data_IF_843703062056
#
_entry.id   IF_843703062056
#
_cell.length_a   1.000
_cell.length_b   1.000
_cell.length_c   1.000
_cell.angle_alpha   90.00
_cell.angle_beta   90.00
_cell.angle_gamma   90.00
#
_symmetry.space_group_name_H-M   'P 1'
#
loop_
_entity.id
_entity.type
_entity.pdbx_description
1 polymer ?
#
# COMPACT_ATOMS: atom_id res chain seq x y z
N UNK A 1 27.39 -6.85 -10.64
CA UNK A 1 26.49 -6.46 -10.98
C UNK A 1 25.19 -6.59 -11.47
N UNK A 2 24.35 -7.13 -10.91
CA UNK A 2 23.33 -8.17 -11.29
C UNK A 2 22.18 -7.06 -12.19
N UNK A 3 22.10 -7.28 -13.32
CA UNK A 3 20.76 -6.34 -14.38
C UNK A 3 19.59 -7.05 -13.96
N UNK A 4 18.82 -6.78 -13.62
CA UNK A 4 16.75 -7.07 -13.24
C UNK A 4 16.75 -6.71 -14.81
N UNK A 5 16.61 -7.46 -15.41
CA UNK A 5 15.72 -7.87 -16.77
C UNK A 5 14.39 -8.29 -16.02
N UNK A 6 13.43 -7.73 -16.83
CA UNK A 6 11.89 -7.49 -16.37
C UNK A 6 11.71 -8.65 -16.90
N UNK A 7 10.46 -9.78 -16.49
CA UNK A 7 9.98 -11.00 -17.20
C UNK A 7 9.20 -10.40 -18.42
N UNK A 8 9.48 -10.66 -19.26
CA UNK A 8 8.37 -10.72 -20.78
C UNK A 8 7.90 -12.05 -20.31
N UNK A 9 6.19 -11.87 -21.29
CA UNK A 9 5.10 -13.37 -21.43
C UNK A 9 5.50 -13.92 -22.69
N UNK A 10 6.67 -12.78 -23.36
CA UNK A 10 7.19 -14.16 -24.52
C UNK A 10 8.72 -15.06 -24.05
N UNK A 11 8.89 -15.45 -23.03
CA UNK A 11 10.25 -15.68 -22.92
C UNK A 11 9.76 -17.39 -22.39
N UNK A 12 8.40 -17.16 -22.33
CA UNK A 12 7.60 -18.97 -21.95
C UNK A 12 7.74 -19.48 -22.89
N UNK A 13 9.09 -20.37 -23.01
CA UNK A 13 9.34 -21.32 -24.07
C UNK A 13 8.71 -22.45 -23.53
N UNK A 14 8.37 -23.55 -24.53
CA UNK A 14 8.07 -24.80 -24.20
C UNK A 14 8.67 -25.87 -23.68
N UNK A 15 9.65 -25.48 -23.74
CA UNK A 15 10.66 -26.21 -22.19
C UNK A 15 10.36 -25.50 -20.49
N UNK A 16 9.23 -24.63 -20.58
CA UNK A 16 8.77 -24.35 -19.49
C UNK A 16 7.57 -25.06 -18.46
N UNK A 17 6.92 -25.36 -20.48
CA UNK A 17 5.91 -25.89 -19.93
C UNK A 17 5.39 -26.90 -18.82
N UNK A 18 6.63 -28.10 -18.42
CA UNK A 18 6.32 -28.91 -17.26
C UNK A 18 6.86 -28.61 -16.25
N UNK A 19 7.20 -27.29 -16.22
CA UNK A 19 6.87 -26.59 -14.56
C UNK A 19 5.59 -25.90 -14.41
N UNK A 20 4.95 -25.57 -15.61
CA UNK A 20 3.93 -24.96 -15.71
C UNK A 20 2.86 -25.69 -15.10
N UNK A 21 2.76 -26.94 -15.58
CA UNK A 21 1.96 -28.44 -15.86
C UNK A 21 2.01 -28.50 -14.10
N UNK A 22 3.80 -28.36 -13.73
CA UNK A 22 3.42 -28.99 -12.63
C UNK A 22 3.06 -28.19 -11.28
N UNK A 23 3.11 -26.78 -11.40
CA UNK A 23 2.68 -25.74 -10.89
C UNK A 23 0.85 -25.51 -10.98
N UNK A 24 0.39 -25.89 -12.17
CA UNK A 24 -0.95 -26.29 -12.15
C UNK A 24 -1.48 -27.32 -11.25
N UNK A 25 -1.27 -28.67 -11.54
CA UNK A 25 -1.19 -29.72 -10.62
C UNK A 25 -0.94 -29.42 -9.35
N UNK A 26 0.08 -29.17 -8.95
CA UNK A 26 0.03 -28.22 -7.29
C UNK A 26 -0.87 -27.31 -6.87
N UNK A 27 -1.68 -26.32 -7.44
CA UNK A 27 -2.73 -25.75 -7.18
C UNK A 27 -3.81 -26.25 -7.37
N UNK A 28 -4.01 -27.49 -8.40
CA UNK A 28 -5.48 -28.21 -8.53
C UNK A 28 -5.45 -29.28 -7.18
N UNK A 29 -4.26 -29.48 -6.25
CA UNK A 29 -4.32 -30.60 -5.00
C UNK A 29 -4.65 -29.83 -4.17
N UNK A 30 -3.85 -28.20 -3.57
CA UNK A 30 -4.19 -27.36 -2.68
C UNK A 30 -5.38 -27.08 -2.95
N UNK A 31 -6.36 -26.94 -3.63
CA UNK A 31 -7.84 -26.57 -3.96
C UNK A 31 -8.96 -27.26 -3.77
N UNK A 32 -8.23 -29.14 -4.40
CA UNK A 32 -9.12 -30.09 -3.62
C UNK A 32 -8.97 -30.07 -2.20
N UNK A 33 -7.45 -30.38 -1.63
CA UNK A 33 -7.58 -30.78 -0.22
C UNK A 33 -8.46 -29.28 0.62
N UNK A 34 -8.37 -28.29 0.18
CA UNK A 34 -9.16 -27.18 0.80
C UNK A 34 -10.59 -27.37 1.02
N UNK A 35 -11.07 -27.77 -0.39
CA UNK A 35 -12.41 -27.66 -0.73
C UNK A 35 -12.79 -29.26 0.40
N UNK A 36 -11.88 -30.23 0.38
CA UNK A 36 -12.28 -31.45 0.94
C UNK A 36 -12.37 -31.09 2.73
N UNK A 37 -11.32 -30.34 3.31
CA UNK A 37 -11.18 -29.74 4.22
C UNK A 37 -12.62 -29.06 4.97
N UNK A 38 -12.91 -28.10 4.13
CA UNK A 38 -13.94 -27.05 4.18
C UNK A 38 -15.31 -28.34 4.11
N UNK A 39 -15.36 -29.30 3.35
CA UNK A 39 -16.64 -30.47 3.65
C UNK A 39 -16.51 -30.93 4.90
N UNK A 40 -15.49 -31.22 5.83
CA UNK A 40 -15.57 -31.39 6.95
C UNK A 40 -16.38 -30.65 8.25
N UNK A 41 -16.46 -29.53 7.55
CA UNK A 41 -17.42 -28.49 8.34
C UNK A 41 -18.79 -28.32 8.22
N UNK A 42 -19.59 -27.43 8.71
CA UNK A 42 -20.54 -27.17 9.01
C UNK A 42 -20.75 -26.29 7.54
N UNK A 43 -22.02 -25.95 7.03
CA UNK A 43 -22.04 -25.32 5.82
C UNK A 43 -22.09 -23.65 6.60
N UNK A 44 -22.26 -23.49 7.90
CA UNK A 44 -22.55 -21.99 8.46
C UNK A 44 -20.95 -21.84 8.63
N UNK A 45 -20.12 -22.54 8.97
CA UNK A 45 -18.43 -22.35 9.02
C UNK A 45 -17.63 -21.97 7.49
N UNK A 46 -18.10 -23.01 7.01
CA UNK A 46 -17.89 -22.72 5.68
C UNK A 46 -18.18 -21.26 5.04
N UNK A 47 -19.37 -20.87 5.31
CA UNK A 47 -20.13 -19.46 4.98
C UNK A 47 -18.94 -18.39 5.33
N UNK A 48 -18.66 -18.91 6.87
CA UNK A 48 -17.80 -17.48 7.71
C UNK A 48 -16.54 -17.32 7.45
N UNK A 49 -15.78 -18.91 6.90
CA UNK A 49 -14.23 -18.97 6.03
C UNK A 49 -14.24 -17.78 5.00
N UNK A 50 -15.13 -18.10 3.93
CA UNK A 50 -15.46 -17.01 2.72
C UNK A 50 -15.57 -15.94 2.62
N UNK A 51 -16.77 -15.91 3.59
CA UNK A 51 -17.21 -14.10 3.84
C UNK A 51 -16.29 -13.35 4.72
N UNK A 52 -15.37 -14.15 5.56
CA UNK A 52 -14.33 -13.17 6.57
C UNK A 52 -12.56 -13.44 5.28
N UNK A 53 -12.81 -14.37 4.73
CA UNK A 53 -11.58 -14.23 3.62
C UNK A 53 -12.12 -12.92 2.11
N UNK A 54 -12.91 -12.59 1.62
CA UNK A 54 -13.43 -12.03 1.40
C UNK A 54 -13.31 -10.87 2.00
N UNK A 55 -14.17 -10.75 2.55
CA UNK A 55 -14.54 -9.14 3.76
C UNK A 55 -13.10 -8.50 4.10
N UNK A 56 -11.92 -9.13 4.55
CA UNK A 56 -10.50 -8.98 4.94
C UNK A 56 -9.66 -8.81 3.54
N UNK A 57 -9.62 -9.03 2.19
CA UNK A 57 -9.15 -8.92 1.23
C UNK A 57 -9.67 -7.73 0.64
N UNK A 58 -11.05 -7.47 0.66
CA UNK A 58 -11.21 -6.21 -0.16
C UNK A 58 -11.19 -5.13 0.60
N UNK A 59 -10.97 -4.89 1.56
CA UNK A 59 -10.24 -3.16 2.47
C UNK A 59 -8.68 -3.05 2.44
N UNK A 60 -8.27 -4.40 2.37
CA UNK A 60 -6.42 -4.75 1.81
C UNK A 60 -6.23 -3.83 0.66
N UNK A 61 -6.50 -3.75 0.08
CA UNK A 61 -6.50 -3.66 -1.54
C UNK A 61 -7.00 -1.72 -1.48
N UNK A 62 -7.71 -1.46 -0.37
CA UNK A 62 -7.88 -0.09 -0.17
C UNK A 62 -6.90 0.70 0.53
N UNK A 63 -6.06 -0.27 1.57
CA UNK A 63 -5.16 -0.27 2.41
C UNK A 63 -3.91 0.32 1.71
N UNK A 64 -3.79 -0.04 0.34
CA UNK A 64 -2.03 -0.05 0.34
C UNK A 64 -2.02 1.03 -1.17
N UNK A 65 -2.85 2.15 -0.62
CA UNK A 65 -2.38 3.27 -1.32
C UNK A 65 -1.73 4.84 -0.65
N UNK A 66 -1.07 3.81 0.05
CA UNK A 66 0.36 5.24 0.30
C UNK A 66 0.77 5.19 -0.58
N UNK A 67 1.01 5.87 -1.97
CA UNK A 67 2.14 6.62 -2.58
C UNK A 67 3.21 6.99 -1.93
N UNK A 68 4.39 6.87 -2.06
CA UNK A 68 5.60 7.65 -1.94
C UNK A 68 5.21 9.05 -2.06
N UNK A 69 4.51 9.67 -1.17
CA UNK A 69 4.38 10.88 -1.17
C UNK A 69 6.50 12.09 -1.87
N UNK A 70 6.06 12.23 -3.26
CA UNK A 70 7.90 12.67 -3.38
C UNK A 70 7.81 14.07 -2.87
N UNK A 71 8.48 14.30 -2.01
CA UNK A 71 8.68 15.08 -0.48
C UNK A 71 9.66 16.03 -1.06
N UNK A 72 10.52 15.40 -2.37
CA UNK A 72 11.46 16.35 -2.87
C UNK A 72 10.95 17.18 -4.02
N UNK A 73 9.44 17.50 -4.48
CA UNK A 73 8.77 18.26 -5.36
C UNK A 73 8.12 19.45 -4.47
N UNK A 74 8.06 19.08 -3.38
CA UNK A 74 6.72 20.14 -2.27
C UNK A 74 7.44 21.18 -1.96
N UNK A 75 6.71 22.38 -2.34
CA UNK A 75 7.65 23.76 -2.15
C UNK A 75 7.99 24.18 -0.55
N UNK A 76 9.04 24.73 0.01
CA UNK A 76 9.59 25.20 1.40
C UNK A 76 8.55 25.47 2.32
N UNK A 77 7.64 25.34 3.46
CA UNK A 77 6.68 25.95 3.76
C UNK A 77 6.74 26.79 4.04
N UNK A 78 5.99 28.11 3.87
CA UNK A 78 5.92 29.87 4.09
C UNK A 78 6.29 30.05 5.65
N UNK A 79 6.30 31.38 5.67
CA UNK A 79 6.66 32.04 7.47
C UNK A 79 5.46 31.49 8.13
N UNK A 80 4.05 31.79 7.85
CA UNK A 80 2.86 31.48 8.34
C UNK A 80 3.11 29.85 9.50
N UNK A 81 3.15 28.82 7.96
CA UNK A 81 3.10 27.80 8.46
C UNK A 81 4.22 27.63 9.39
N UNK A 82 5.50 27.45 8.93
CA UNK A 82 6.27 27.55 9.95
C UNK A 82 6.41 28.02 11.55
N UNK A 83 5.68 29.12 11.63
CA UNK A 83 5.24 29.74 12.94
C UNK A 83 4.24 29.14 13.38
N UNK A 84 3.48 28.43 12.50
CA UNK A 84 2.37 27.22 13.50
C UNK A 84 2.91 25.87 13.60
N UNK A 85 4.04 25.62 12.84
CA UNK A 85 4.67 24.42 13.71
C UNK A 85 5.54 24.55 14.93
N UNK A 86 5.86 26.05 15.28
CA UNK A 86 6.69 26.13 16.25
C UNK A 86 6.04 26.45 17.46
N UNK A 87 4.77 26.84 17.72
CA UNK A 87 4.02 26.90 18.25
C UNK A 87 3.29 25.17 19.12
N UNK A 88 3.47 25.17 20.68
CA UNK A 88 3.28 24.05 21.31
C UNK A 88 1.61 24.24 21.17
N UNK A 89 1.14 25.38 21.09
CA UNK A 89 -0.92 25.55 21.15
C UNK A 89 -0.93 24.97 19.80
N UNK A 90 -0.87 24.75 18.96
CA UNK A 90 -1.19 24.24 17.83
C UNK A 90 -0.84 23.10 17.17
N UNK A 91 -1.89 22.28 16.70
CA UNK A 91 -1.47 20.73 16.03
C UNK A 91 -1.38 20.84 14.81
N UNK A 92 -0.44 19.62 14.75
CA UNK A 92 0.53 19.33 13.56
C UNK A 92 -0.70 19.31 12.30
N UNK A 93 -2.34 18.84 12.90
CA UNK A 93 -3.02 19.09 11.78
C UNK A 93 -3.73 20.41 10.98
N UNK A 94 -3.35 21.28 12.23
CA UNK A 94 -3.71 22.90 11.57
C UNK A 94 -2.60 23.24 10.77
N UNK A 95 -1.25 23.16 10.94
CA UNK A 95 -0.63 23.40 10.23
C UNK A 95 -0.19 22.87 8.67
N UNK A 96 -0.59 21.23 8.54
CA UNK A 96 -0.80 20.45 7.20
C UNK A 96 -2.27 21.21 6.43
N UNK A 97 -3.38 21.52 7.07
CA UNK A 97 -4.21 22.00 6.45
C UNK A 97 -4.05 23.51 5.68
N UNK A 98 -3.25 24.60 6.80
CA UNK A 98 -2.85 25.66 6.14
C UNK A 98 -1.76 25.65 5.06
N UNK A 99 -0.83 24.69 5.49
CA UNK A 99 -0.53 24.48 4.00
C UNK A 99 -1.08 24.10 3.02
N UNK A 100 -2.20 23.25 3.04
CA UNK A 100 -3.05 22.66 1.75
C UNK A 100 -3.36 23.88 1.40
N UNK A 101 -4.08 24.34 2.12
CA UNK A 101 -4.82 25.32 1.42
C UNK A 101 -3.94 27.08 1.03
N UNK A 102 -2.39 26.63 0.92
CA UNK A 102 -2.08 27.64 0.39
C UNK A 102 -1.05 27.03 -0.65
N UNK A 103 -0.84 25.81 -0.92
CA UNK A 103 -0.44 25.25 -1.90
C UNK A 103 -0.94 24.41 -2.68
N UNK A 104 -2.50 24.32 -2.00
CA UNK A 104 -3.58 23.25 -2.69
C UNK A 104 -2.98 21.66 -2.94
N UNK A 105 -2.11 21.22 -2.45
CA UNK A 105 -1.09 20.11 -2.53
C UNK A 105 -2.68 19.23 -1.71
N UNK A 106 -2.92 17.93 -1.63
CA UNK A 106 -3.31 17.08 -1.05
C UNK A 106 -3.49 17.00 0.16
N UNK A 107 -4.02 16.57 1.08
CA UNK A 107 -3.82 16.11 2.80
C UNK A 107 -2.76 15.60 3.38
N UNK A 108 -2.75 14.36 2.47
CA UNK A 108 -1.00 13.39 3.03
C UNK A 108 -0.57 14.18 2.25
N UNK A 109 0.06 15.35 1.30
CA UNK A 109 1.48 15.47 0.71
C UNK A 109 2.03 16.79 2.18
N UNK A 110 0.33 17.55 2.49
CA UNK A 110 1.08 18.44 3.35
C UNK A 110 0.87 17.88 4.80
N UNK A 111 0.49 16.68 4.72
CA UNK A 111 0.93 15.95 6.47
C UNK A 111 2.34 15.37 5.93
N UNK A 112 2.93 15.11 5.49
CA UNK A 112 3.90 14.70 5.00
C UNK A 112 5.06 15.41 5.15
N UNK A 113 4.71 16.92 4.31
CA UNK A 113 5.23 17.92 4.16
C UNK A 113 6.18 18.56 5.66
N UNK A 114 5.04 18.86 6.19
CA UNK A 114 4.89 19.11 8.17
C UNK A 114 5.75 18.22 9.23
N UNK A 115 5.34 17.01 8.60
CA UNK A 115 6.66 16.17 9.32
C UNK A 115 7.85 16.32 9.44
N UNK A 116 8.08 15.99 7.62
CA UNK A 116 9.64 16.41 7.70
C UNK A 116 10.10 17.76 8.09
N UNK A 117 9.41 18.41 7.93
CA UNK A 117 10.20 19.91 8.50
C UNK A 117 10.13 20.02 9.85
N UNK A 118 8.88 19.65 10.81
CA UNK A 118 9.25 19.37 12.28
C UNK A 118 9.95 18.49 12.81
N UNK A 119 10.54 17.47 11.73
CA UNK A 119 11.47 16.35 11.97
C UNK A 119 13.24 16.97 11.30
N UNK A 120 13.02 18.45 11.18
CA UNK A 120 14.62 19.10 10.52
C UNK A 120 14.98 18.64 9.41
N UNK A 121 14.26 17.35 8.84
CA UNK A 121 15.19 17.10 7.57
C UNK A 121 14.70 17.78 6.72
N UNK A 122 14.11 18.74 6.28
CA UNK A 122 13.93 19.48 5.17
C UNK A 122 14.90 19.57 4.00
N UNK A 123 16.26 19.83 3.68
CA UNK A 123 17.00 19.86 3.63
C UNK A 123 18.25 18.66 3.28
N UNK A 124 17.63 17.74 3.46
CA UNK A 124 18.35 15.97 3.09
C UNK A 124 17.85 15.22 2.10
#
# INVERSE_FOLDING_TARGET
MQKHRSFRPSDFGFSDFPYVLTGLAITSLMLFGFSAFLHTFSSFWQGIVLGVGIGISIPLLFLKRSGDVDISKLQEPSASVQKMCHKKTHTLAEAAKLYSDETGLGIAESKAAINKYNSGNWKE
#
